data_IF_740975306227
#
_entry.id   IF_740975306227
#
_cell.length_a   1.000
_cell.length_b   1.000
_cell.length_c   1.000
_cell.angle_alpha   90.00
_cell.angle_beta   90.00
_cell.angle_gamma   90.00
#
_symmetry.space_group_name_H-M   'P 1'
#
loop_
_entity.id
_entity.type
_entity.pdbx_description
1 polymer ?
#
# COMPACT_ATOMS: atom_id res chain seq x y z
N UNK A 1 -10.48 10.49 9.44
CA UNK A 1 -10.86 12.00 8.79
C UNK A 1 -10.30 12.08 7.86
N UNK A 2 -10.87 13.33 7.41
CA UNK A 2 -10.72 13.85 6.19
C UNK A 2 -9.16 14.51 6.07
N UNK A 3 -8.68 14.71 5.06
CA UNK A 3 -7.17 15.35 5.23
C UNK A 3 -6.75 16.33 4.72
N UNK A 4 -6.28 17.10 4.67
CA UNK A 4 -5.73 18.26 4.03
C UNK A 4 -5.00 17.62 3.13
N UNK A 5 -4.89 18.31 1.53
CA UNK A 5 -4.51 17.65 0.24
C UNK A 5 -4.25 18.78 -0.37
N UNK A 6 -2.87 18.46 -0.63
CA UNK A 6 -2.55 19.55 -1.96
C UNK A 6 -3.15 19.42 -3.56
N UNK A 7 -3.11 20.32 -4.25
CA UNK A 7 -3.58 20.02 -5.90
C UNK A 7 -2.29 20.61 -6.62
N UNK A 8 -1.98 19.63 -7.12
CA UNK A 8 -0.80 19.28 -7.83
C UNK A 8 -0.79 20.18 -9.46
N UNK A 9 -0.18 20.79 -9.99
CA UNK A 9 -0.03 22.14 -10.53
C UNK A 9 -0.36 21.24 -11.58
N UNK A 10 0.24 19.83 -12.41
CA UNK A 10 0.01 18.93 -13.32
C UNK A 10 -1.12 18.58 -13.78
N UNK A 11 -2.15 18.44 -12.69
CA UNK A 11 -3.49 18.03 -12.83
C UNK A 11 -4.27 19.06 -13.70
N UNK A 12 -3.67 20.47 -13.55
CA UNK A 12 -4.95 21.06 -14.66
C UNK A 12 -3.99 20.92 -16.24
N UNK A 13 -3.18 20.30 -16.43
CA UNK A 13 -2.51 19.79 -17.84
C UNK A 13 -2.62 19.01 -17.90
N UNK A 14 -3.74 17.89 -17.31
CA UNK A 14 -3.72 16.18 -17.56
C UNK A 14 -5.06 16.46 -18.27
N UNK A 15 -4.58 16.20 -19.53
CA UNK A 15 -5.77 16.26 -20.63
C UNK A 15 -7.24 15.48 -20.65
N UNK A 16 -7.06 14.46 -19.44
CA UNK A 16 -8.12 13.29 -19.50
C UNK A 16 -9.15 13.98 -18.03
N UNK A 17 -8.42 14.28 -17.48
CA UNK A 17 -9.03 15.59 -16.42
C UNK A 17 -9.96 17.05 -16.97
N UNK A 18 -9.00 18.27 -17.51
CA UNK A 18 -9.50 18.61 -18.34
C UNK A 18 -10.91 18.77 -19.18
N UNK A 19 -11.41 17.57 -19.72
CA UNK A 19 -12.48 17.29 -20.07
C UNK A 19 -13.24 16.59 -19.25
N UNK A 20 -12.71 16.23 -18.32
CA UNK A 20 -14.47 16.12 -17.48
C UNK A 20 -14.98 17.35 -17.44
N UNK A 21 -16.58 17.09 -17.22
CA UNK A 21 -17.40 18.04 -16.57
C UNK A 21 -16.95 18.55 -15.31
N UNK A 22 -17.50 20.43 -14.77
CA UNK A 22 -16.87 20.73 -13.78
C UNK A 22 -16.72 20.18 -12.31
N UNK A 23 -18.41 19.71 -12.40
CA UNK A 23 -18.74 19.11 -10.80
C UNK A 23 -17.53 17.59 -10.97
N UNK A 24 -17.49 16.71 -12.42
CA UNK A 24 -16.58 15.89 -11.96
C UNK A 24 -15.27 16.04 -11.20
N UNK A 25 -14.44 17.44 -11.85
CA UNK A 25 -13.50 17.98 -11.38
C UNK A 25 -13.59 18.26 -9.97
N UNK A 26 -14.35 18.96 -9.77
CA UNK A 26 -14.59 18.85 -8.08
C UNK A 26 -14.46 18.14 -7.25
N UNK A 27 -15.19 17.21 -7.74
CA UNK A 27 -15.30 15.25 -7.00
C UNK A 27 -14.06 14.76 -6.93
N UNK A 28 -13.76 14.62 -8.06
CA UNK A 28 -12.10 14.45 -8.05
C UNK A 28 -10.74 14.82 -7.09
N UNK A 29 -11.00 16.09 -7.25
CA UNK A 29 -10.02 16.88 -5.90
C UNK A 29 -10.34 16.51 -4.82
N UNK A 30 -11.81 16.91 -4.62
CA UNK A 30 -12.38 16.67 -2.76
C UNK A 30 -12.18 15.09 -2.65
N UNK A 31 -12.39 14.23 -3.60
CA UNK A 31 -11.75 13.00 -2.91
C UNK A 31 -10.84 12.52 -2.14
N UNK A 32 -10.03 13.62 -2.87
CA UNK A 32 -8.30 13.06 -2.42
C UNK A 32 -7.87 13.29 -1.17
N UNK A 33 -9.05 14.14 -0.54
CA UNK A 33 -9.40 14.98 1.29
C UNK A 33 -9.85 13.43 2.03
N UNK A 34 -10.82 12.49 1.36
CA UNK A 34 -11.48 11.41 2.35
C UNK A 34 -10.45 9.99 1.60
N UNK A 35 -9.56 9.95 0.59
CA UNK A 35 -8.71 8.89 0.49
C UNK A 35 -7.59 8.74 1.72
N UNK A 36 -7.27 7.49 2.16
CA UNK A 36 -6.33 7.33 2.56
C UNK A 36 -4.78 7.57 2.14
N UNK A 37 -3.73 7.54 3.08
CA UNK A 37 -2.51 7.50 2.04
C UNK A 37 -2.31 6.69 1.41
N UNK A 38 -2.51 5.59 0.86
CA UNK A 38 -2.60 4.93 -0.40
C UNK A 38 -3.02 5.49 -1.34
N UNK A 39 -4.00 6.51 -1.61
CA UNK A 39 -5.28 7.12 -2.47
C UNK A 39 -6.59 6.38 -2.57
N UNK A 40 -7.26 5.40 -1.00
CA UNK A 40 -7.63 4.46 -1.69
C UNK A 40 -9.33 5.63 -0.27
N UNK A 41 -10.38 5.26 -1.03
CA UNK A 41 -11.61 5.54 -0.41
C UNK A 41 -12.61 4.88 -0.64
N UNK A 42 -13.68 4.75 0.17
CA UNK A 42 -14.49 3.71 0.07
C UNK A 42 -15.37 4.19 -1.04
N UNK A 43 -16.81 3.43 -2.28
CA UNK A 43 -17.38 3.74 -3.26
C UNK A 43 -18.38 3.66 -2.61
N UNK A 44 -18.80 5.32 -1.84
CA UNK A 44 -20.26 5.30 -1.63
C UNK A 44 -21.21 6.33 -1.66
N UNK A 45 -21.67 6.59 -2.79
CA UNK A 45 -22.20 7.26 -3.29
C UNK A 45 -22.69 8.46 -2.54
N UNK A 46 -23.64 7.93 -1.53
CA UNK A 46 -24.21 8.98 -0.80
C UNK A 46 -23.66 9.48 0.50
N UNK A 47 -21.89 8.76 0.94
CA UNK A 47 -21.43 9.37 1.99
C UNK A 47 -20.25 10.55 1.27
N UNK A 48 -19.80 10.52 0.13
CA UNK A 48 -19.37 11.45 -1.11
C UNK A 48 -20.46 12.50 -1.18
N UNK A 49 -21.53 12.10 -1.61
CA UNK A 49 -22.26 13.49 -1.82
C UNK A 49 -21.72 14.53 -0.66
N UNK A 50 -22.64 13.90 0.43
CA UNK A 50 -22.67 14.75 1.63
C UNK A 50 -21.41 15.45 1.85
N UNK A 51 -20.78 14.89 2.03
CA UNK A 51 -18.71 15.39 1.98
C UNK A 51 -18.50 16.25 1.31
N UNK A 52 -18.65 16.44 -0.51
CA UNK A 52 -17.97 17.22 -1.20
C UNK A 52 -18.54 17.78 -1.78
N UNK A 53 -20.06 17.04 -2.25
CA UNK A 53 -21.01 18.50 -2.82
C UNK A 53 -22.50 18.53 -2.75
N UNK A 54 -22.23 19.22 -1.28
CA UNK A 54 -23.74 18.56 -0.34
C UNK A 54 -24.39 19.74 -0.57
N UNK A 55 -25.85 19.62 -1.05
CA UNK A 55 -26.64 20.61 -1.62
C UNK A 55 -26.56 20.98 -3.15
N UNK A 56 -25.89 20.31 -4.24
CA UNK A 56 -25.44 20.12 -5.66
C UNK A 56 -26.80 19.34 -5.77
N UNK A 57 -27.52 19.42 -7.09
CA UNK A 57 -28.53 18.97 -7.75
C UNK A 57 -27.70 18.21 -8.61
N UNK A 58 -26.95 17.01 -7.95
CA UNK A 58 -26.08 16.34 -9.34
C UNK A 58 -26.33 14.51 -9.18
N UNK A 59 -25.47 14.03 -10.20
CA UNK A 59 -26.08 12.36 -10.20
C UNK A 59 -24.81 11.95 -9.71
N UNK A 60 -24.62 11.63 -8.63
CA UNK A 60 -23.08 10.93 -8.12
C UNK A 60 -22.71 9.32 -8.75
N UNK A 61 -23.66 9.04 -9.22
CA UNK A 61 -23.19 7.75 -9.92
C UNK A 61 -22.58 8.04 -11.31
N UNK A 62 -23.37 8.89 -11.70
CA UNK A 62 -22.81 9.66 -13.52
C UNK A 62 -21.44 10.23 -13.37
N UNK A 63 -21.77 11.22 -12.52
CA UNK A 63 -19.88 11.73 -11.60
C UNK A 63 -18.80 10.40 -11.81
N UNK A 64 -19.27 9.79 -10.62
CA UNK A 64 -18.03 8.53 -10.65
C UNK A 64 -17.34 7.64 -11.46
N UNK A 65 -18.56 7.28 -12.35
CA UNK A 65 -18.15 6.76 -14.15
C UNK A 65 -17.75 7.78 -14.88
N UNK A 66 -17.91 8.87 -14.53
CA UNK A 66 -17.33 10.03 -15.92
C UNK A 66 -15.68 10.03 -15.19
N UNK A 67 -15.43 10.02 -13.57
CA UNK A 67 -13.78 10.03 -13.48
C UNK A 67 -13.43 8.45 -13.22
N UNK A 68 -14.13 7.45 -14.09
CA UNK A 68 -14.04 6.11 -14.31
C UNK A 68 -13.42 6.41 -15.52
N UNK A 69 -13.99 6.49 -16.92
CA UNK A 69 -14.11 6.88 -17.71
C UNK A 69 -12.87 7.60 -18.72
N UNK A 70 -12.36 8.86 -17.76
CA UNK A 70 -11.15 9.30 -17.57
C UNK A 70 -10.01 8.95 -16.97
N UNK A 71 -10.38 7.88 -16.50
CA UNK A 71 -8.71 7.17 -16.13
C UNK A 71 -8.97 7.91 -15.04
N UNK A 72 -9.66 8.91 -13.76
CA UNK A 72 -8.83 9.59 -12.93
C UNK A 72 -8.98 8.88 -11.58
N UNK A 73 -9.66 7.89 -11.28
CA UNK A 73 -10.64 6.46 -10.36
C UNK A 73 -10.65 5.58 -11.10
N UNK A 74 -10.13 4.50 -10.25
CA UNK A 74 -10.34 2.68 -10.59
C UNK A 74 -10.92 2.52 -9.67
N UNK A 75 -12.58 1.30 -9.94
CA UNK A 75 -13.32 0.65 -8.76
C UNK A 75 -12.68 -0.69 -8.77
N UNK A 76 -12.74 -0.95 -7.57
CA UNK A 76 -12.38 -2.59 -7.26
C UNK A 76 -13.34 -3.47 -5.97
N UNK A 77 -13.60 -3.95 -5.92
CA UNK A 77 -14.23 -4.87 -4.80
C UNK A 77 -13.25 -5.81 -4.01
N UNK A 78 -13.18 -5.61 -2.37
CA UNK A 78 -13.06 -6.27 -1.40
C UNK A 78 -13.84 -6.89 -0.62
N UNK A 79 -14.09 -8.27 -0.21
CA UNK A 79 -15.22 -8.79 0.78
C UNK A 79 -16.70 -8.31 0.77
N UNK A 80 -17.07 -7.83 -0.33
CA UNK A 80 -18.53 -7.60 -0.06
C UNK A 80 -18.56 -6.04 -0.39
N UNK A 81 -17.52 -5.10 -0.06
CA UNK A 81 -17.51 -3.70 -0.40
C UNK A 81 -16.40 -2.76 -1.46
N UNK A 82 -17.48 -2.12 -1.98
CA UNK A 82 -16.49 -1.47 -3.46
C UNK A 82 -15.52 -0.05 -2.56
N UNK A 83 -14.69 0.06 -3.47
CA UNK A 83 -13.61 0.99 -2.77
C UNK A 83 -13.19 1.38 -3.98
N UNK A 84 -12.44 2.70 -4.28
CA UNK A 84 -11.96 3.56 -5.40
C UNK A 84 -10.61 3.69 -5.48
N UNK A 85 -9.65 3.76 -6.14
CA UNK A 85 -8.63 4.31 -6.13
C UNK A 85 -8.06 5.41 -7.16
N UNK A 86 -7.22 6.06 -6.57
CA UNK A 86 -6.76 7.81 -7.19
C UNK A 86 -5.59 7.50 -7.71
N UNK A 87 -5.38 7.83 -9.29
CA UNK A 87 -4.65 7.67 -10.45
C UNK A 87 -3.57 8.78 -9.72
N UNK A 88 -2.58 8.48 -9.86
CA UNK A 88 -0.82 8.80 -9.40
C UNK A 88 -0.78 9.52 -8.35
N UNK A 89 -1.87 9.25 -7.25
CA UNK A 89 -1.77 9.53 -6.11
C UNK A 89 -0.66 9.49 -5.35
N UNK A 90 0.21 8.50 -4.97
CA UNK A 90 1.55 8.21 -4.60
C UNK A 90 3.06 8.94 -5.15
N UNK A 91 2.48 9.73 -6.57
CA UNK A 91 3.32 10.49 -7.22
C UNK A 91 3.04 11.92 -6.81
N UNK A 92 2.06 11.81 -6.40
CA UNK A 92 1.46 13.90 -6.22
C UNK A 92 1.70 13.85 -4.27
N UNK A 93 0.85 12.74 -3.88
CA UNK A 93 0.64 12.85 -2.23
C UNK A 93 1.94 11.82 -1.95
N UNK A 94 2.82 12.61 -0.81
CA UNK A 94 3.50 11.68 0.39
C UNK A 94 3.22 12.30 1.81
N UNK A 95 3.05 11.62 2.62
CA UNK A 95 2.50 12.06 4.04
C UNK A 95 4.01 11.27 4.87
N UNK A 96 4.49 12.37 5.79
CA UNK A 96 5.67 11.70 6.77
C UNK A 96 5.20 10.67 7.38
N UNK A 97 3.89 10.52 7.56
CA UNK A 97 3.48 9.59 8.51
C UNK A 97 2.33 8.90 7.77
N UNK A 98 2.16 8.08 7.11
CA UNK A 98 1.70 7.61 5.96
C UNK A 98 -0.11 6.43 6.91
N UNK A 99 -0.92 6.72 6.78
CA UNK A 99 -1.77 5.65 7.70
C UNK A 99 -2.67 4.92 6.29
N UNK A 100 -2.91 3.66 6.53
CA UNK A 100 -3.87 2.84 5.70
C UNK A 100 -4.89 2.24 6.43
N UNK A 101 -5.99 2.85 5.98
CA UNK A 101 -7.56 2.25 6.20
C UNK A 101 -8.21 1.09 5.63
N UNK A 102 -7.86 1.19 3.89
CA UNK A 102 -8.58 0.57 3.31
C UNK A 102 -7.95 -0.60 2.80
N UNK A 103 -8.40 -1.55 2.33
CA UNK A 103 -7.98 -2.74 1.72
C UNK A 103 -6.99 -2.78 0.20
N UNK A 104 -6.08 -3.20 0.04
CA UNK A 104 -5.82 -2.87 -1.12
C UNK A 104 -6.28 -3.93 -1.96
N UNK A 105 -6.71 -3.42 -3.57
CA UNK A 105 -7.06 -4.88 -4.33
C UNK A 105 -6.14 -5.65 -4.31
N UNK A 106 -7.05 -7.17 -4.59
CA UNK A 106 -6.07 -8.40 -5.08
C UNK A 106 -5.39 -8.01 -5.71
N UNK A 107 -3.93 -8.98 -5.67
CA UNK A 107 -2.66 -8.62 -6.16
C UNK A 107 -3.09 -8.96 -7.62
N UNK A 108 -3.92 -9.70 -7.93
CA UNK A 108 -4.17 -10.37 -9.25
C UNK A 108 -5.27 -9.21 -9.80
N UNK A 109 -5.20 -8.19 -9.48
CA UNK A 109 -5.63 -7.16 -10.61
C UNK A 109 -4.69 -6.07 -11.63
N UNK A 110 -4.53 -6.77 -12.67
CA UNK A 110 -3.83 -5.34 -12.94
C UNK A 110 -4.10 -4.55 -13.44
N UNK A 111 -3.15 -3.71 -12.73
CA UNK A 111 -4.15 -2.18 -12.34
C UNK A 111 -3.83 -1.29 -13.66
N UNK A 112 -4.26 -0.49 -14.16
CA UNK A 112 -4.35 0.36 -15.25
C UNK A 112 -2.78 1.31 -14.63
N UNK A 113 -2.32 1.80 -15.78
CA UNK A 113 -1.05 2.41 -16.03
C UNK A 113 -1.51 3.80 -14.51
N UNK A 114 -0.62 3.79 -13.86
CA UNK A 114 -0.69 5.30 -12.96
C UNK A 114 -1.33 4.81 -11.27
N UNK A 115 -2.08 3.80 -11.52
CA UNK A 115 -2.50 3.31 -10.25
C UNK A 115 -1.46 2.42 -9.50
N UNK A 116 -0.89 3.41 -8.22
CA UNK A 116 0.57 2.54 -7.66
C UNK A 116 0.43 3.12 -5.79
N UNK A 117 0.83 2.07 -5.23
CA UNK A 117 0.23 2.19 -4.06
C UNK A 117 1.50 2.27 -3.04
N UNK A 118 1.74 2.28 -2.06
CA UNK A 118 3.13 2.82 -0.83
C UNK A 118 3.43 1.21 -1.10
N UNK A 119 4.65 0.23 -1.04
CA UNK A 119 5.55 -0.86 -0.69
C UNK A 119 4.89 -1.16 0.60
N UNK A 120 4.71 -0.07 1.89
CA UNK A 120 4.22 -0.76 2.91
C UNK A 120 3.13 -0.65 3.54
N UNK A 121 2.27 -1.06 2.35
CA UNK A 121 0.51 -1.02 2.62
C UNK A 121 0.24 -1.91 3.74
N UNK A 122 -0.92 -2.15 4.11
CA UNK A 122 -1.58 -3.06 5.31
C UNK A 122 -1.23 -4.44 5.62
N UNK A 123 -0.36 -5.03 5.09
CA UNK A 123 0.36 -5.83 5.21
C UNK A 123 1.14 -5.97 6.32
N UNK A 124 0.43 -5.83 7.51
CA UNK A 124 1.51 -6.42 8.87
C UNK A 124 3.02 -6.63 8.80
N UNK A 125 3.82 -6.24 9.00
CA UNK A 125 4.89 -6.71 9.29
C UNK A 125 5.69 -6.22 10.83
N UNK A 126 5.98 -6.81 11.20
CA UNK A 126 6.80 -7.18 12.28
C UNK A 126 7.58 -5.78 12.46
N UNK A 127 7.95 -5.15 13.64
CA UNK A 127 8.43 -3.86 14.00
C UNK A 127 10.22 -4.45 13.58
N UNK A 128 10.80 -3.58 12.77
CA UNK A 128 12.45 -3.66 12.83
C UNK A 128 12.64 -3.31 14.00
N UNK A 129 13.62 -2.96 14.80
CA UNK A 129 14.28 -2.67 15.37
C UNK A 129 14.43 -0.61 15.44
N UNK A 130 14.85 0.10 15.86
CA UNK A 130 14.68 1.46 15.34
C UNK A 130 16.46 1.89 15.06
N UNK A 131 16.77 2.08 14.11
CA UNK A 131 18.19 2.42 13.54
C UNK A 131 18.24 4.02 14.60
N UNK A 132 19.82 4.13 14.99
CA UNK A 132 20.36 4.75 15.88
C UNK A 132 20.41 5.90 15.40
N UNK A 133 19.97 7.08 16.02
CA UNK A 133 20.11 8.88 15.96
C UNK A 133 21.67 9.07 16.11
N UNK A 134 22.03 9.44 14.86
CA UNK A 134 23.60 9.91 14.72
C UNK A 134 23.87 11.43 14.74
N UNK A 135 22.41 12.02 14.77
CA UNK A 135 22.85 13.90 14.61
C UNK A 135 21.90 14.15 15.53
N UNK A 136 22.62 14.82 16.50
CA UNK A 136 21.76 15.89 17.71
C UNK A 136 21.57 16.86 16.59
N UNK A 137 20.02 17.27 16.72
CA UNK A 137 19.12 18.23 16.52
C UNK A 137 18.97 19.31 17.39
N UNK A 138 19.81 19.94 18.22
CA UNK A 138 19.74 20.89 18.68
C UNK A 138 20.43 22.37 18.10
N UNK A 139 19.16 23.34 17.32
CA UNK A 139 19.64 24.32 16.74
C UNK A 139 19.49 25.57 18.28
N UNK A 140 20.85 26.32 18.23
CA UNK A 140 20.98 27.18 19.65
C UNK A 140 20.06 28.31 19.46
N UNK A 141 19.52 28.71 20.94
CA UNK A 141 18.37 29.38 21.17
C UNK A 141 18.49 30.70 20.52
N UNK A 142 18.09 31.31 19.79
CA UNK A 142 17.48 32.58 19.22
C UNK A 142 17.47 33.31 20.48
N UNK A 143 18.32 34.68 20.56
CA UNK A 143 18.03 35.94 21.68
C UNK A 143 17.06 36.89 21.61
N UNK A 144 16.51 36.24 22.75
CA UNK A 144 15.20 37.19 23.01
C UNK A 144 14.99 38.89 23.23
N UNK A 145 14.76 39.40 22.13
CA UNK A 145 14.79 41.14 22.28
C UNK A 145 13.06 41.34 22.90
N UNK A 146 13.34 42.01 24.08
CA UNK A 146 12.22 42.80 24.59
C UNK A 146 12.62 43.03 25.91
N UNK A 147 13.38 44.03 26.10
CA UNK A 147 13.27 44.42 27.76
C UNK A 147 12.26 45.39 28.02
N UNK A 148 11.65 45.40 28.85
CA UNK A 148 10.87 46.37 29.78
C UNK A 148 10.34 46.06 30.80
N UNK A 149 11.09 45.91 32.30
CA UNK A 149 9.56 45.83 32.90
C UNK A 149 9.96 44.56 34.87
N UNK A 150 11.31 44.43 34.71
CA UNK A 150 11.23 44.53 36.58
C UNK A 150 10.08 43.64 38.02
N UNK A 151 10.97 43.17 38.44
CA UNK A 151 11.82 42.05 38.79
C UNK A 151 11.99 40.82 39.98
N UNK A 152 13.17 40.09 39.96
CA UNK A 152 12.87 38.99 41.36
C UNK A 152 11.89 38.17 41.70
N UNK A 153 12.72 36.94 41.78
CA UNK A 153 13.09 36.22 42.62
C UNK A 153 14.05 35.14 42.19
N UNK A 154 15.06 33.95 42.73
CA UNK A 154 15.72 33.29 43.00
C UNK A 154 15.57 33.16 44.10
N UNK A 155 15.55 31.86 44.86
CA UNK A 155 16.98 30.64 44.68
C UNK A 155 15.93 29.56 45.08
N UNK A 156 16.70 27.97 44.92
CA UNK A 156 16.71 26.72 45.23
C UNK A 156 17.24 25.52 44.46
N UNK A 157 17.91 25.61 44.48
CA UNK A 157 19.45 24.26 44.14
C UNK A 157 18.43 23.22 45.22
N UNK A 158 18.72 21.52 43.96
CA UNK A 158 17.96 20.09 44.41
C UNK A 158 18.75 19.08 43.71
N UNK A 159 19.90 18.76 43.24
CA UNK A 159 19.52 17.07 42.91
C UNK A 159 19.12 16.11 44.08
N UNK A 160 18.70 15.19 43.54
CA UNK A 160 17.90 14.07 44.19
C UNK A 160 17.91 13.14 43.08
N UNK A 161 18.24 12.04 43.40
CA UNK A 161 17.86 10.10 42.65
C UNK A 161 17.25 9.77 43.95
N UNK A 162 15.93 9.17 43.25
CA UNK A 162 15.31 8.23 44.10
C UNK A 162 14.49 6.78 43.47
N UNK A 163 15.20 6.02 43.69
CA UNK A 163 14.46 4.59 43.27
C UNK A 163 12.77 4.42 43.95
N UNK A 164 12.14 3.87 42.87
CA UNK A 164 10.87 3.94 43.68
C UNK A 164 10.41 2.33 43.32
N UNK A 165 9.82 1.42 43.89
CA UNK A 165 9.57 -0.15 43.76
C UNK A 165 8.08 -0.40 43.66
N UNK A 166 7.55 -0.46 42.08
CA UNK A 166 6.68 -2.03 42.03
C UNK A 166 5.23 -2.05 42.76
N UNK A 167 4.09 -1.83 42.21
CA UNK A 167 3.26 -2.39 42.32
C UNK A 167 2.33 -3.13 41.07
N UNK A 168 2.45 -4.56 41.25
CA UNK A 168 1.59 -5.20 40.14
C UNK A 168 0.37 -5.83 41.32
N UNK A 169 -0.68 -5.51 39.66
CA UNK A 169 -2.07 -6.20 40.11
C UNK A 169 -2.14 -7.26 39.46
N UNK A 170 -2.60 -8.31 39.36
CA UNK A 170 -2.88 -9.39 38.90
C UNK A 170 -4.86 -9.72 38.66
N UNK A 171 -5.10 -10.29 37.80
CA UNK A 171 -6.04 -10.69 37.71
C UNK A 171 -6.24 -11.94 36.77
N UNK A 172 -6.29 -12.73 37.30
CA UNK A 172 -6.71 -14.30 36.68
C UNK A 172 -8.32 -14.54 37.11
N UNK A 173 -8.33 -15.17 35.74
CA UNK A 173 -9.81 -15.29 35.45
C UNK A 173 -9.48 -16.74 34.18
N UNK A 174 -9.46 -17.91 34.89
CA UNK A 174 -9.21 -18.85 33.81
C UNK A 174 -11.06 -19.28 32.90
N UNK A 175 -10.59 -19.63 31.72
CA UNK A 175 -11.47 -20.22 31.26
C UNK A 175 -10.78 -21.17 29.68
N UNK A 176 -10.24 -22.24 29.86
CA UNK A 176 -10.39 -23.13 29.06
C UNK A 176 -11.02 -22.59 27.61
N UNK A 177 -10.14 -22.97 26.34
CA UNK A 177 -9.87 -23.16 24.78
C UNK A 177 -9.01 -23.27 23.75
N UNK A 178 -8.98 -24.72 23.18
CA UNK A 178 -7.48 -24.49 22.57
C UNK A 178 -7.22 -23.56 21.24
N UNK A 179 -5.52 -23.37 21.18
CA UNK A 179 -5.28 -23.24 20.17
C UNK A 179 -5.91 -23.36 19.13
N UNK A 180 -6.73 -22.84 17.93
CA UNK A 180 -6.60 -23.33 16.44
C UNK A 180 -5.64 -22.60 15.63
N UNK A 181 -5.02 -23.75 15.34
CA UNK A 181 -3.47 -23.32 14.74
C UNK A 181 -4.33 -22.85 13.40
N UNK A 182 -4.15 -21.58 12.93
CA UNK A 182 -4.31 -21.12 11.53
C UNK A 182 -2.76 -20.86 10.57
N UNK A 183 -2.01 -22.05 10.31
CA UNK A 183 -1.30 -21.53 9.07
C UNK A 183 -1.63 -21.02 7.99
N UNK A 184 -1.47 -19.76 7.64
CA UNK A 184 -2.16 -19.04 6.37
C UNK A 184 -0.67 -19.50 5.96
N UNK A 185 -0.48 -20.29 4.91
CA UNK A 185 0.93 -20.84 4.42
C UNK A 185 0.83 -19.44 3.79
N UNK A 186 2.05 -18.89 3.52
CA UNK A 186 2.75 -17.74 2.41
C UNK A 186 2.33 -18.17 0.98
N UNK A 187 1.48 -17.42 0.24
CA UNK A 187 1.21 -17.35 -0.67
C UNK A 187 2.27 -17.61 -1.94
N UNK A 188 4.05 -16.72 -1.59
CA UNK A 188 4.59 -16.91 -2.16
C UNK A 188 5.38 -18.35 -2.01
N UNK A 189 5.68 -19.13 -0.92
CA UNK A 189 5.68 -20.03 -0.43
C UNK A 189 4.83 -21.18 -1.16
N UNK A 190 3.82 -21.00 -1.00
CA UNK A 190 3.03 -21.97 -2.19
C UNK A 190 3.23 -22.62 -2.70
N UNK A 191 3.76 -21.15 -3.70
CA UNK A 191 3.94 -20.60 -5.20
C UNK A 191 4.97 -21.77 -5.84
N UNK A 192 6.10 -21.39 -4.74
CA UNK A 192 7.51 -21.99 -4.65
C UNK A 192 7.68 -23.29 -4.56
N UNK A 193 6.83 -23.65 -3.41
CA UNK A 193 6.45 -25.38 -3.17
C UNK A 193 6.01 -26.11 -4.55
N UNK A 194 4.62 -25.34 -5.05
CA UNK A 194 4.46 -25.83 -6.18
C UNK A 194 5.35 -26.19 -7.54
N UNK A 195 5.88 -24.84 -8.25
CA UNK A 195 6.97 -25.09 -8.73
C UNK A 195 8.07 -26.45 -8.11
N UNK A 196 8.39 -26.44 -6.86
CA UNK A 196 9.36 -27.43 -6.76
C UNK A 196 8.60 -28.79 -6.77
N UNK A 197 6.83 -29.33 -6.66
CA UNK A 197 6.20 -30.13 -6.71
C UNK A 197 5.98 -30.52 -8.25
N UNK A 198 5.86 -29.34 -9.24
CA UNK A 198 6.15 -29.83 -10.75
C UNK A 198 7.66 -30.36 -11.46
N UNK A 199 8.38 -29.85 -11.17
CA UNK A 199 9.59 -30.05 -11.23
C UNK A 199 9.96 -31.74 -10.65
N UNK A 200 9.89 -32.13 -9.48
CA UNK A 200 10.29 -33.20 -8.66
C UNK A 200 8.99 -34.82 -8.86
N UNK A 201 8.07 -33.59 -9.76
CA UNK A 201 6.93 -35.12 -10.82
C UNK A 201 7.52 -34.72 -12.12
N UNK A 202 8.61 -33.95 -12.66
CA UNK A 202 9.45 -34.28 -13.80
C UNK A 202 10.75 -34.87 -13.79
N UNK A 203 11.43 -35.47 -12.81
CA UNK A 203 12.70 -36.28 -12.11
C UNK A 203 13.73 -35.58 -11.58
N UNK A 204 13.43 -34.14 -10.96
CA UNK A 204 14.49 -33.71 -10.43
C UNK A 204 14.66 -33.49 -9.20
N UNK A 205 16.04 -33.40 -8.82
CA UNK A 205 16.03 -33.36 -7.10
C UNK A 205 15.35 -32.45 -6.27
N UNK A 206 14.98 -32.07 -5.59
CA UNK A 206 14.43 -30.82 -4.94
C UNK A 206 15.52 -29.57 -4.64
N UNK A 207 16.81 -30.42 -4.54
CA UNK A 207 17.84 -29.22 -4.60
C UNK A 207 17.89 -28.38 -5.62
N UNK A 208 17.84 -29.40 -6.97
CA UNK A 208 17.96 -28.76 -8.49
C UNK A 208 16.98 -27.73 -8.59
N UNK A 209 15.51 -28.54 -8.27
CA UNK A 209 14.23 -27.67 -8.59
C UNK A 209 14.57 -25.93 -8.08
N UNK A 210 14.61 -26.51 -6.88
CA UNK A 210 14.84 -24.92 -5.63
C UNK A 210 16.22 -23.87 -6.46
N UNK A 211 16.93 -24.55 -6.63
CA UNK A 211 17.79 -23.62 -7.19
C UNK A 211 17.73 -23.01 -8.52
N UNK A 212 17.35 -23.60 -9.25
CA UNK A 212 16.52 -23.40 -10.64
C UNK A 212 15.54 -22.56 -10.79
N UNK A 213 14.36 -22.15 -9.33
CA UNK A 213 13.22 -21.85 -9.79
C UNK A 213 13.88 -20.23 -8.89
N UNK A 214 14.63 -20.20 -7.90
CA UNK A 214 15.54 -19.17 -7.45
C UNK A 214 15.89 -18.44 -8.61
N UNK A 215 16.87 -18.86 -9.56
CA UNK A 215 17.37 -18.04 -10.39
C UNK A 215 16.26 -17.27 -11.29
N UNK A 216 14.97 -17.84 -11.61
CA UNK A 216 14.22 -17.20 -12.37
C UNK A 216 13.60 -16.24 -11.41
N UNK A 217 12.86 -16.49 -10.07
CA UNK A 217 12.30 -15.81 -9.25
C UNK A 217 12.96 -14.26 -9.21
N UNK A 218 14.49 -14.35 -9.01
CA UNK A 218 15.18 -13.13 -9.23
C UNK A 218 14.79 -12.44 -10.15
N UNK A 219 14.53 -12.45 -11.30
CA UNK A 219 14.51 -12.38 -12.87
C UNK A 219 13.21 -11.38 -13.10
N UNK A 220 11.85 -12.24 -12.59
CA UNK A 220 10.74 -11.79 -12.69
C UNK A 220 9.49 -12.56 -11.78
N UNK A 221 9.83 -12.49 -10.57
CA UNK A 221 8.51 -13.20 -9.59
C UNK A 221 7.52 -13.62 -10.42
N UNK A 222 6.77 -12.06 -10.69
CA UNK A 222 5.13 -12.53 -11.05
C UNK A 222 5.34 -12.89 -12.42
N UNK A 223 6.23 -12.85 -13.32
CA UNK A 223 5.78 -13.57 -14.44
C UNK A 223 6.28 -15.28 -14.10
N UNK A 224 7.54 -15.78 -13.08
CA UNK A 224 7.31 -17.14 -12.62
C UNK A 224 5.88 -17.54 -11.95
N UNK A 225 5.67 -17.33 -11.38
CA UNK A 225 4.28 -17.38 -10.66
C UNK A 225 3.68 -17.81 -11.87
N UNK A 226 3.28 -17.08 -13.09
CA UNK A 226 1.96 -17.31 -13.93
C UNK A 226 2.75 -18.45 -14.86
N UNK A 227 4.07 -18.82 -14.90
CA UNK A 227 3.97 -19.66 -15.75
C UNK A 227 4.20 -20.82 -14.97
N UNK A 228 4.36 -21.14 -13.89
CA UNK A 228 4.20 -22.03 -13.13
C UNK A 228 2.71 -22.75 -12.86
N UNK A 229 1.75 -21.48 -12.85
CA UNK A 229 0.12 -21.54 -13.06
C UNK A 229 -0.20 -22.45 -14.00
N UNK A 230 0.15 -21.76 -15.15
CA UNK A 230 0.40 -22.85 -16.69
C UNK A 230 0.81 -24.19 -16.86
N UNK A 231 1.77 -24.16 -16.10
CA UNK A 231 2.87 -25.77 -15.92
C UNK A 231 1.59 -26.59 -15.10
N UNK A 232 1.34 -26.07 -13.68
CA UNK A 232 0.22 -26.71 -12.92
C UNK A 232 -1.22 -27.18 -13.94
N UNK A 233 -1.94 -26.43 -14.98
CA UNK A 233 -2.55 -26.87 -15.46
C UNK A 233 -2.57 -28.01 -16.38
N UNK A 234 -1.36 -27.48 -17.10
CA UNK A 234 -0.74 -28.58 -18.16
C UNK A 234 0.14 -29.62 -18.02
N UNK A 235 0.09 -30.47 -17.62
CA UNK A 235 0.64 -31.75 -17.25
C UNK A 235 1.79 -32.27 -17.94
N UNK A 236 1.39 -32.10 -19.49
CA UNK A 236 1.97 -32.81 -20.57
C UNK A 236 3.25 -31.77 -21.11
N UNK A 237 3.75 -30.72 -20.82
CA UNK A 237 4.35 -30.18 -20.91
C UNK A 237 5.69 -30.13 -20.24
N UNK A 238 7.45 -30.47 -20.69
CA UNK A 238 8.26 -30.34 -19.98
C UNK A 238 8.68 -29.17 -19.02
N UNK A 239 8.41 -28.98 -17.65
CA UNK A 239 8.42 -27.68 -17.47
C UNK A 239 9.74 -26.91 -17.51
N UNK A 240 10.99 -27.66 -16.97
CA UNK A 240 12.41 -26.98 -17.06
C UNK A 240 12.00 -26.13 -19.07
N UNK A 241 12.59 -26.83 -19.86
CA UNK A 241 12.24 -25.97 -20.77
C UNK A 241 11.34 -24.87 -21.15
N UNK A 242 10.12 -25.10 -21.01
CA UNK A 242 9.21 -24.15 -20.79
C UNK A 242 9.25 -22.91 -19.98
N UNK A 243 9.87 -23.43 -18.89
CA UNK A 243 9.76 -21.94 -17.89
C UNK A 243 11.34 -21.17 -18.31
N UNK A 244 12.24 -21.78 -18.83
CA UNK A 244 13.55 -21.32 -19.72
C UNK A 244 13.26 -20.52 -21.23
N UNK A 245 12.36 -21.44 -22.01
CA UNK A 245 11.58 -20.39 -22.92
C UNK A 245 10.78 -18.97 -22.58
N UNK A 246 9.66 -19.63 -21.86
CA UNK A 246 9.25 -18.49 -21.69
C UNK A 246 10.41 -16.74 -21.23
N UNK A 247 11.76 -17.26 -20.48
CA UNK A 247 12.09 -15.78 -19.99
C UNK A 247 13.10 -15.98 -21.19
N UNK A 248 13.22 -16.45 -22.41
CA UNK A 248 13.70 -15.60 -23.04
C UNK A 248 13.36 -14.31 -23.99
N UNK A 249 14.29 -13.29 -24.06
CA UNK A 249 14.30 -11.92 -24.99
C UNK A 249 13.30 -12.28 -26.05
N UNK A 250 11.97 -11.52 -26.49
CA UNK A 250 11.67 -11.70 -27.80
C UNK A 250 12.68 -11.24 -28.87
N UNK A 251 12.21 -12.02 -29.91
CA UNK A 251 13.90 -11.69 -30.75
C UNK A 251 13.08 -10.66 -31.68
N UNK A 252 13.53 -9.33 -31.90
CA UNK A 252 12.71 -8.61 -32.44
C UNK A 252 12.66 -8.19 -33.91
N UNK A 253 10.69 -9.04 -34.20
CA UNK A 253 10.91 -9.14 -35.71
C UNK A 253 10.95 -8.03 -36.11
N UNK A 254 12.04 -7.82 -37.31
CA UNK A 254 12.06 -7.08 -38.29
C UNK A 254 11.24 -7.05 -39.14
N UNK A 255 10.72 -5.64 -39.43
CA UNK A 255 8.97 -5.78 -39.85
C UNK A 255 10.15 -5.48 -41.31
N UNK A 256 9.25 -6.21 -42.44
CA UNK A 256 9.89 -5.88 -43.99
C UNK A 256 8.81 -5.14 -44.66
#
# INVERSE_FOLDING_TARGET
MSRIRSVHPEQWSDEQFVYCSPLARLLAIGIRNEADDNGIFEWNLFRLKVRILPGDNCDMAALLDELLASNQVHRYEVDGKAYGLIRNFQRFQSAKKPTFKYPLPLIDIHLPAGYTFHKSGPARKESTPPVPHQYRTGSPPVPNMSDTGNPVVHPGEGKGKGEGKVIHTTYDADASSPPLANEFADPKKAIYDLGVSILTKAGDTEKSARSFLAKYAHQNETKLAEVLGYLAANAKIEPKAYIAAAFKPKAREVAL
#
